data_IF_832771786201
#
_entry.id   IF_832771786201
#
_cell.length_a   1.000
_cell.length_b   1.000
_cell.length_c   1.000
_cell.angle_alpha   90.00
_cell.angle_beta   90.00
_cell.angle_gamma   90.00
#
_symmetry.space_group_name_H-M   'P 1'
#
loop_
_entity.id
_entity.type
_entity.pdbx_description
1 polymer ?
#
# COMPACT_ATOMS: atom_id res chain seq x y z
N UNK A 1 24.19 2.59 2.76
CA UNK A 1 23.85 4.50 2.40
C UNK A 1 23.90 4.57 1.01
N UNK A 2 23.21 5.57 0.78
CA UNK A 2 23.26 5.72 -1.11
C UNK A 2 24.16 6.78 -1.07
N UNK A 3 25.02 6.52 -2.27
CA UNK A 3 25.47 8.05 -2.61
C UNK A 3 25.20 9.43 -2.54
N UNK A 4 26.31 10.49 -2.02
CA UNK A 4 25.50 11.86 -2.07
C UNK A 4 24.86 12.26 -3.48
N UNK A 5 23.56 13.05 -3.07
CA UNK A 5 22.80 13.49 -4.61
C UNK A 5 21.36 12.52 -4.48
N UNK A 6 20.91 11.74 -3.54
CA UNK A 6 19.82 11.19 -3.22
C UNK A 6 18.80 11.99 -2.36
N UNK A 7 17.53 11.68 -2.94
CA UNK A 7 16.69 12.71 -1.95
C UNK A 7 15.09 11.73 -1.72
N UNK A 8 14.89 12.31 -0.86
CA UNK A 8 13.53 11.62 -0.43
C UNK A 8 12.29 12.27 -1.29
N UNK A 9 12.22 11.44 -2.27
CA UNK A 9 10.56 11.66 -2.51
C UNK A 9 9.93 12.72 -1.86
N UNK A 10 8.75 13.20 -2.47
CA UNK A 10 7.45 13.62 -2.22
C UNK A 10 6.59 13.96 -3.50
N UNK A 11 4.93 14.07 -2.82
CA UNK A 11 3.96 13.77 -3.41
C UNK A 11 3.87 14.61 -5.32
N UNK A 12 4.50 15.73 -5.17
CA UNK A 12 4.55 16.18 -6.36
C UNK A 12 5.77 15.17 -7.42
N UNK A 13 6.44 14.87 -7.16
CA UNK A 13 7.65 13.41 -7.51
C UNK A 13 6.82 12.41 -8.31
N UNK A 14 5.87 11.59 -7.48
CA UNK A 14 5.36 10.88 -7.54
C UNK A 14 4.14 11.00 -8.60
N UNK A 15 3.38 11.85 -8.44
CA UNK A 15 2.58 12.30 -9.68
C UNK A 15 2.87 12.35 -11.14
N UNK A 16 4.25 12.51 -11.30
CA UNK A 16 5.14 12.47 -12.43
C UNK A 16 5.08 11.02 -12.91
N UNK A 17 4.86 10.77 -14.25
CA UNK A 17 4.40 9.52 -14.83
C UNK A 17 5.77 9.12 -14.72
N UNK A 18 6.66 9.51 -15.49
CA UNK A 18 8.45 9.06 -15.57
C UNK A 18 8.90 8.44 -14.17
N UNK A 19 8.30 8.80 -12.87
CA UNK A 19 8.93 8.60 -11.80
C UNK A 19 7.67 7.28 -11.48
N UNK A 20 6.22 7.46 -11.19
CA UNK A 20 5.38 6.63 -11.33
C UNK A 20 5.97 5.38 -11.95
N UNK A 21 6.22 4.83 -13.04
CA UNK A 21 6.42 4.20 -14.23
C UNK A 21 7.84 3.28 -13.26
N UNK A 22 8.57 4.23 -13.30
CA UNK A 22 10.06 3.56 -12.41
C UNK A 22 9.49 2.60 -10.64
N UNK A 23 8.70 3.65 -10.01
CA UNK A 23 8.35 3.02 -8.58
C UNK A 23 7.61 1.55 -9.01
N UNK A 24 6.53 1.59 -9.83
CA UNK A 24 5.23 0.43 -10.61
C UNK A 24 6.73 -0.48 -11.29
N UNK A 25 7.66 -0.10 -11.02
CA UNK A 25 8.75 -1.81 -12.36
C UNK A 25 9.60 -2.10 -10.60
N UNK A 26 9.94 -1.13 -9.98
CA UNK A 26 10.82 -1.40 -8.73
C UNK A 26 9.66 -2.88 -8.05
N UNK A 27 8.91 -2.18 -7.84
CA UNK A 27 7.74 -2.66 -7.28
C UNK A 27 7.53 -4.42 -7.94
N UNK A 28 7.44 -3.98 -8.99
CA UNK A 28 6.80 -5.74 -9.69
C UNK A 28 8.47 -6.17 -9.64
N UNK A 29 9.29 -5.82 -9.62
CA UNK A 29 10.86 -6.31 -9.53
C UNK A 29 10.77 -7.69 -8.34
N UNK A 30 10.30 -6.62 -7.41
CA UNK A 30 10.01 -7.84 -6.05
C UNK A 30 8.98 -8.55 -6.40
N UNK A 31 8.15 -8.35 -6.72
CA UNK A 31 6.97 -9.36 -7.03
C UNK A 31 7.75 -10.83 -7.66
N UNK A 32 8.37 -10.81 -7.96
CA UNK A 32 9.06 -11.59 -9.05
C UNK A 32 10.24 -12.28 -8.29
N UNK A 33 10.58 -12.21 -6.97
CA UNK A 33 11.61 -12.69 -6.13
C UNK A 33 10.89 -13.99 -5.63
N UNK A 34 12.04 -14.45 -5.14
CA UNK A 34 11.63 -15.62 -4.09
C UNK A 34 10.39 -14.77 -3.03
N UNK A 35 9.22 -15.87 -2.61
CA UNK A 35 8.55 -15.44 -1.51
C UNK A 35 9.66 -14.87 0.05
N UNK A 36 8.91 -13.95 0.44
CA UNK A 36 9.67 -13.74 1.98
C UNK A 36 9.07 -14.84 2.81
N UNK A 37 9.35 -14.93 4.02
CA UNK A 37 9.27 -15.74 5.21
C UNK A 37 7.97 -15.90 5.59
N UNK A 38 7.62 -14.45 5.56
CA UNK A 38 6.19 -13.69 6.20
C UNK A 38 5.01 -13.59 5.29
N UNK A 39 3.75 -14.22 5.67
CA UNK A 39 2.93 -13.39 4.92
C UNK A 39 1.74 -12.51 6.00
N UNK A 40 1.04 -11.49 5.36
CA UNK A 40 0.14 -10.97 6.26
C UNK A 40 -1.07 -10.63 5.16
N UNK A 41 -2.00 -10.03 5.54
CA UNK A 41 -3.18 -8.86 5.01
C UNK A 41 -3.50 -7.88 6.20
N UNK A 42 -3.43 -6.89 5.40
CA UNK A 42 -3.86 -5.62 6.49
C UNK A 42 -5.16 -6.15 7.36
N UNK A 43 -6.02 -6.67 6.98
CA UNK A 43 -6.94 -7.07 8.14
C UNK A 43 -6.53 -7.86 9.39
N UNK A 44 -5.34 -8.86 8.71
CA UNK A 44 -4.35 -8.98 10.24
C UNK A 44 -3.63 -8.47 11.11
N UNK A 45 -3.43 -7.46 10.43
CA UNK A 45 -2.51 -6.08 11.29
C UNK A 45 -3.74 -5.18 11.88
N UNK A 46 -4.98 -5.32 12.07
CA UNK A 46 -5.97 -4.61 12.52
C UNK A 46 -6.80 -5.09 13.52
N UNK A 47 -6.54 -6.26 13.36
CA UNK A 47 -6.94 -7.34 14.62
C UNK A 47 -5.69 -7.62 15.36
N UNK A 48 -4.52 -7.93 14.70
CA UNK A 48 -3.44 -6.99 15.71
C UNK A 48 -3.06 -5.80 16.95
N UNK A 49 -3.74 -4.93 16.23
CA UNK A 49 -3.42 -3.21 16.96
C UNK A 49 -4.67 -2.99 17.70
N UNK A 50 -5.83 -3.81 17.06
CA UNK A 50 -7.17 -3.62 17.73
C UNK A 50 -7.42 -4.08 19.07
N UNK A 51 -6.54 -5.45 19.23
CA UNK A 51 -6.51 -6.10 20.20
C UNK A 51 -5.09 -5.64 21.44
N UNK A 52 -4.28 -4.80 20.56
CA UNK A 52 -3.55 -4.63 21.49
C UNK A 52 -3.92 -2.93 21.99
N UNK A 53 -4.83 -2.41 21.44
CA UNK A 53 -5.61 -1.37 22.24
C UNK A 53 -6.59 -1.49 23.21
N UNK A 54 -7.34 -2.48 23.13
CA UNK A 54 -8.09 -3.20 24.06
C UNK A 54 -7.75 -3.70 25.55
N UNK A 55 -6.28 -4.69 24.81
CA UNK A 55 -5.60 -5.51 26.26
C UNK A 55 -4.71 -4.01 27.05
N UNK A 56 -4.47 -2.76 26.83
CA UNK A 56 -3.90 -1.43 27.18
C UNK A 56 -5.04 -0.27 27.61
N UNK A 57 -6.17 -0.79 27.37
CA UNK A 57 -7.37 -0.39 27.72
C UNK A 57 -7.46 1.49 27.10
N UNK A 58 -6.67 1.49 26.13
CA UNK A 58 -6.85 2.69 25.29
C UNK A 58 -8.74 2.77 25.19
N UNK A 59 -9.01 4.19 25.57
CA UNK A 59 -10.11 4.59 25.38
C UNK A 59 -10.52 4.34 23.60
N UNK A 60 -11.52 4.06 22.95
CA UNK A 60 -11.96 4.37 21.33
C UNK A 60 -12.33 5.38 20.87
N UNK A 61 -12.77 5.67 19.98
CA UNK A 61 -13.61 7.01 19.52
C UNK A 61 -15.08 5.89 19.27
N UNK A 62 -16.11 6.39 19.73
CA UNK A 62 -17.55 5.68 19.61
C UNK A 62 -17.57 5.34 18.30
N UNK A 63 -17.54 5.83 17.09
CA UNK A 63 -17.64 4.83 16.07
C UNK A 63 -16.99 3.67 15.26
N UNK A 64 -15.63 3.47 16.26
CA UNK A 64 -14.89 2.56 15.90
C UNK A 64 -15.25 1.17 15.21
N UNK A 65 -15.91 0.83 16.10
CA UNK A 65 -16.70 -0.29 15.86
C UNK A 65 -17.82 -0.63 14.38
N UNK A 66 -17.66 0.54 13.67
CA UNK A 66 -18.43 0.82 12.68
C UNK A 66 -17.71 0.39 11.88
N UNK A 67 -16.35 1.14 11.57
CA UNK A 67 -15.29 1.47 11.04
C UNK A 67 -14.35 -0.05 10.72
N UNK A 68 -14.54 -1.23 11.91
CA UNK A 68 -14.37 -2.62 12.00
C UNK A 68 -14.83 -3.33 11.09
N UNK A 69 -16.35 -3.11 11.32
CA UNK A 69 -17.61 -3.84 10.44
C UNK A 69 -17.21 -3.75 9.09
N UNK A 70 -17.46 -2.56 8.80
CA UNK A 70 -16.92 -2.00 7.32
C UNK A 70 -15.73 -3.02 6.82
N UNK A 71 -14.77 -2.71 7.75
CA UNK A 71 -13.34 -3.36 7.13
C UNK A 71 -13.65 -4.65 6.95
N UNK A 72 -14.40 -5.36 7.87
CA UNK A 72 -14.57 -6.90 7.77
C UNK A 72 -15.75 -7.53 6.24
N UNK A 73 -16.44 -5.97 6.01
CA UNK A 73 -16.90 -7.02 4.80
C UNK A 73 -15.96 -6.57 3.25
N UNK A 74 -15.10 -6.04 3.69
CA UNK A 74 -14.10 -5.81 2.60
C UNK A 74 -13.24 -6.67 2.88
N UNK A 75 -13.09 -7.55 3.84
CA UNK A 75 -12.38 -9.08 3.74
C UNK A 75 -13.24 -9.69 3.56
N UNK A 76 -14.24 -10.00 3.96
CA UNK A 76 -15.13 -10.94 3.17
C UNK A 76 -14.96 -10.98 1.95
N UNK A 77 -15.60 -9.80 0.90
CA UNK A 77 -15.30 -9.20 -0.30
C UNK A 77 -14.10 -9.93 -1.25
N UNK A 78 -12.96 -9.21 -0.78
CA UNK A 78 -11.39 -9.85 -0.97
C UNK A 78 -11.28 -11.38 -0.99
N UNK A 79 -11.56 -11.74 -0.27
CA UNK A 79 -11.61 -13.43 0.42
C UNK A 79 -11.99 -14.19 -0.60
N UNK A 80 -13.37 -13.81 -0.76
CA UNK A 80 -14.36 -13.99 -1.97
C UNK A 80 -14.04 -14.34 -3.29
N UNK A 81 -13.33 -13.05 -3.95
CA UNK A 81 -13.06 -13.26 -4.90
C UNK A 81 -11.75 -13.69 -4.85
N UNK A 82 -11.13 -14.12 -4.28
CA UNK A 82 -9.71 -14.34 -4.36
C UNK A 82 -8.51 -13.27 -4.80
N UNK A 83 -7.44 -13.58 -4.22
CA UNK A 83 -6.17 -12.68 -4.26
C UNK A 83 -4.80 -13.53 -4.19
N UNK A 84 -3.98 -12.70 -4.93
CA UNK A 84 -2.71 -13.13 -5.39
C UNK A 84 -1.76 -12.72 -3.83
N UNK A 85 -0.53 -13.48 -3.62
CA UNK A 85 0.53 -13.50 -2.37
C UNK A 85 2.02 -13.05 -2.94
N UNK A 86 2.34 -12.39 -3.35
CA UNK A 86 3.51 -11.90 -3.97
C UNK A 86 4.55 -11.27 -2.64
N UNK A 87 5.84 -11.43 -2.90
CA UNK A 87 6.80 -10.63 -1.95
C UNK A 87 6.50 -9.09 -2.33
N UNK A 88 6.49 -8.42 -1.84
CA UNK A 88 6.07 -6.70 -1.95
C UNK A 88 7.30 -6.21 -0.93
N UNK A 89 7.23 -4.49 -1.10
CA UNK A 89 7.85 -3.48 -0.16
C UNK A 89 6.33 -3.02 0.81
N UNK A 90 4.99 -3.45 0.12
CA UNK A 90 4.31 -3.09 1.03
C UNK A 90 4.29 -1.65 2.10
N UNK A 91 4.49 -1.03 1.34
CA UNK A 91 4.12 0.51 1.94
C UNK A 91 4.47 1.32 0.88
N UNK A 92 3.46 2.43 0.70
CA UNK A 92 3.13 3.08 -0.05
C UNK A 92 4.00 4.70 -0.05
N UNK A 93 4.50 5.15 0.90
CA UNK A 93 4.86 6.20 1.49
C UNK A 93 5.75 6.81 0.63
N UNK A 94 5.31 8.27 0.42
CA UNK A 94 6.68 8.60 -0.94
C UNK A 94 7.80 9.12 -0.22
N UNK A 95 8.09 9.06 1.18
CA UNK A 95 9.32 9.43 2.15
C UNK A 95 10.30 8.25 2.34
N UNK A 96 9.92 6.56 1.36
CA UNK A 96 10.45 5.72 1.60
C UNK A 96 10.73 5.19 -0.16
N UNK A 97 10.82 6.59 -0.92
CA UNK A 97 11.21 6.53 -2.74
C UNK A 97 12.19 7.52 -2.56
N UNK A 98 13.65 7.36 -2.86
CA UNK A 98 14.96 7.81 -3.22
C UNK A 98 14.76 8.33 -4.46
N UNK A 99 15.29 9.50 -5.18
CA UNK A 99 15.43 10.23 -6.45
C UNK A 99 16.85 10.79 -6.50
N UNK A 100 17.58 10.47 -7.34
CA UNK A 100 19.18 10.76 -7.65
C UNK A 100 18.79 11.93 -8.47
N UNK A 101 20.17 12.47 -8.76
CA UNK A 101 19.76 14.04 -9.35
C UNK A 101 19.64 13.31 -10.98
N UNK A 102 20.03 12.36 -11.32
CA UNK A 102 19.94 11.94 -12.45
C UNK A 102 18.83 11.59 -12.40
N UNK A 103 17.88 11.42 -11.65
CA UNK A 103 16.19 10.88 -12.20
C UNK A 103 16.15 9.51 -11.93
N UNK A 104 17.09 8.65 -11.35
CA UNK A 104 17.05 7.38 -11.33
C UNK A 104 16.34 7.25 -9.48
N UNK A 105 15.45 5.73 -10.08
CA UNK A 105 14.95 5.27 -8.39
C UNK A 105 15.10 4.68 -7.52
N UNK A 106 15.02 4.59 -6.31
CA UNK A 106 14.93 3.71 -5.58
C UNK A 106 14.41 3.43 -4.61
N UNK A 107 14.00 1.96 -3.87
CA UNK A 107 13.38 1.89 -2.67
C UNK A 107 13.76 1.93 -1.70
N UNK A 108 13.51 2.35 -0.64
CA UNK A 108 14.28 2.00 0.62
C UNK A 108 13.37 2.10 1.78
N UNK A 109 13.48 1.64 3.59
CA UNK A 109 12.73 0.91 4.22
C UNK A 109 11.91 -0.11 3.81
N UNK A 110 12.38 -1.26 4.67
CA UNK A 110 11.76 -2.44 3.77
C UNK A 110 11.48 -3.00 5.41
N UNK A 111 10.86 -2.94 6.49
CA UNK A 111 10.68 -3.41 7.71
C UNK A 111 9.10 -3.79 7.45
N UNK A 112 8.28 -2.90 6.97
CA UNK A 112 6.77 -3.93 6.73
C UNK A 112 7.28 -4.59 5.32
N UNK A 113 7.98 -4.81 4.36
CA UNK A 113 8.22 -5.83 2.92
C UNK A 113 7.82 -7.15 3.88
N UNK A 114 6.81 -7.63 3.19
CA UNK A 114 5.66 -8.95 3.04
C UNK A 114 4.87 -9.26 2.05
N UNK A 115 4.65 -10.73 2.16
CA UNK A 115 4.16 -11.30 0.91
C UNK A 115 2.69 -10.75 1.29
N UNK A 116 2.03 -9.95 0.23
CA UNK A 116 0.32 -9.14 0.27
C UNK A 116 -0.05 -9.72 -1.25
N UNK A 117 -1.00 -9.29 -1.43
CA UNK A 117 -1.98 -8.76 -2.42
C UNK A 117 -1.21 -7.71 -3.24
N UNK A 118 -0.35 -7.64 -4.46
CA UNK A 118 -0.40 -6.84 -5.75
C UNK A 118 -1.11 -5.68 -5.19
N UNK A 119 -2.37 -6.03 -5.45
CA UNK A 119 -3.27 -5.21 -5.58
C UNK A 119 -3.78 -3.86 -4.53
N UNK A 120 -3.09 -4.51 -2.94
CA UNK A 120 -2.87 -3.86 -1.93
C UNK A 120 -2.04 -3.04 -2.30
N UNK A 121 -0.60 -3.44 -2.47
CA UNK A 121 1.02 -2.37 -2.24
C UNK A 121 0.41 -1.54 -3.40
N UNK A 122 -0.23 -1.73 -4.75
CA UNK A 122 -0.54 -0.48 -5.27
C UNK A 122 -1.41 0.33 -4.92
N UNK A 123 -2.60 -0.24 -4.14
CA UNK A 123 -3.68 0.48 -3.67
C UNK A 123 -2.96 1.40 -2.72
N UNK A 124 -2.27 1.37 -1.54
CA UNK A 124 -2.10 2.37 -0.45
C UNK A 124 -0.77 3.43 -1.23
N UNK A 125 0.13 3.00 -2.12
CA UNK A 125 0.66 3.91 -3.07
C UNK A 125 0.10 4.83 -3.65
N UNK A 126 -1.21 4.30 -4.88
CA UNK A 126 -2.21 5.27 -5.13
C UNK A 126 -2.82 6.55 -4.21
N UNK A 127 -3.09 5.61 -3.12
CA UNK A 127 -4.03 6.54 -2.06
C UNK A 127 -2.87 7.57 -1.47
N UNK A 128 -1.90 7.30 -0.90
CA UNK A 128 -1.21 8.40 -0.48
C UNK A 128 -0.61 9.57 -1.99
N UNK A 129 -0.85 8.40 -3.05
CA UNK A 129 -0.24 9.97 -4.00
C UNK A 129 -1.63 10.80 -4.81
N UNK A 130 -2.86 10.12 -5.03
CA UNK A 130 -3.84 10.41 -5.55
C UNK A 130 -4.96 11.07 -5.21
N UNK A 131 -5.69 12.36 -4.66
CA UNK A 131 -6.73 12.81 -4.14
C UNK A 131 -7.80 12.32 -4.69
N UNK A 132 -7.85 11.80 -6.10
CA UNK A 132 -9.02 11.70 -7.15
C UNK A 132 -8.40 10.50 -7.75
N UNK A 133 -9.85 9.57 -7.58
CA UNK A 133 -9.44 8.23 -8.58
C UNK A 133 -9.27 8.04 -9.82
N UNK A 134 -9.85 9.76 -10.91
CA UNK A 134 -9.71 9.84 -11.90
C UNK A 134 -8.12 9.50 -12.27
N UNK A 135 -7.23 10.49 -11.05
CA UNK A 135 -5.54 10.53 -11.19
C UNK A 135 -4.85 8.92 -11.03
N UNK A 136 -6.07 7.73 -10.41
CA UNK A 136 -5.29 6.67 -9.97
C UNK A 136 -5.61 5.56 -11.51
N UNK A 137 -6.01 6.11 -12.22
CA UNK A 137 -6.56 5.32 -13.43
C UNK A 137 -5.47 4.62 -14.29
N UNK A 138 -4.35 6.22 -14.79
CA UNK A 138 -3.35 5.87 -15.80
C UNK A 138 -1.51 5.06 -14.66
N UNK A 139 -1.99 5.45 -13.57
CA UNK A 139 -0.99 4.77 -12.60
C UNK A 139 -1.52 2.96 -12.68
N UNK A 140 -2.47 2.76 -12.35
CA UNK A 140 -2.84 1.48 -12.33
C UNK A 140 -2.65 0.87 -13.71
N UNK A 141 -3.51 1.52 -14.43
CA UNK A 141 -3.13 0.96 -15.88
C UNK A 141 -1.31 0.83 -16.27
N UNK A 142 -0.53 1.74 -16.02
CA UNK A 142 0.90 1.35 -16.13
C UNK A 142 1.16 -0.04 -15.07
N UNK A 143 0.46 -0.07 -13.94
CA UNK A 143 0.53 -1.69 -12.91
C UNK A 143 0.40 -2.59 -13.97
N UNK A 144 -0.91 -2.92 -14.46
CA UNK A 144 -1.91 -3.83 -14.94
C UNK A 144 -1.40 -4.31 -16.43
N UNK A 145 -0.99 -3.36 -17.08
CA UNK A 145 -1.08 -3.08 -18.23
C UNK A 145 -2.38 -3.06 -19.34
N UNK A 146 -3.37 -2.68 -18.43
CA UNK A 146 -4.62 -2.32 -18.87
C UNK A 146 -5.58 -1.89 -17.87
N UNK A 147 -6.37 -0.81 -17.95
CA UNK A 147 -7.29 -0.61 -16.75
C UNK A 147 -8.31 -1.76 -16.62
N UNK A 148 -8.57 -1.66 -15.26
CA UNK A 148 -9.53 -2.51 -14.55
C UNK A 148 -10.55 -1.99 -13.28
N UNK A 149 -12.32 -1.68 -13.69
CA UNK A 149 -12.31 -1.15 -12.58
C UNK A 149 -12.14 -1.86 -11.56
N UNK A 150 -12.69 -3.32 -11.38
CA UNK A 150 -12.40 -4.28 -10.28
C UNK A 150 -11.10 -3.88 -9.56
N UNK A 151 -10.29 -3.77 -10.37
CA UNK A 151 -8.85 -3.71 -9.37
C UNK A 151 -8.10 -2.68 -9.04
N UNK A 152 -9.03 -1.26 -9.52
CA UNK A 152 -9.38 0.09 -8.77
C UNK A 152 -10.11 -0.15 -7.67
N UNK A 153 -11.13 -0.73 -7.76
CA UNK A 153 -12.58 -0.51 -6.69
C UNK A 153 -11.37 -1.65 -5.48
N UNK A 154 -10.80 -2.63 -5.47
CA UNK A 154 -10.28 -3.41 -5.18
C UNK A 154 -9.10 -2.58 -4.25
N UNK A 155 -8.09 -1.68 -5.27
CA UNK A 155 -7.18 -0.79 -4.48
C UNK A 155 -7.56 0.33 -3.48
N UNK A 156 -9.13 0.54 -3.77
CA UNK A 156 -9.74 1.56 -2.65
C UNK A 156 -10.02 1.20 -1.64
N UNK A 157 -10.70 -0.18 -1.42
CA UNK A 157 -11.26 -0.99 -0.35
C UNK A 157 -10.03 -1.59 0.47
N UNK A 158 -8.57 -2.04 -0.15
CA UNK A 158 -7.38 -1.59 0.39
C UNK A 158 -7.10 -0.57 1.01
N UNK A 159 -7.15 0.84 0.68
CA UNK A 159 -6.64 1.60 0.87
C UNK A 159 -7.64 2.01 2.29
N UNK A 160 -9.07 2.01 2.48
CA UNK A 160 -9.77 1.88 3.10
C UNK A 160 -9.59 1.56 4.20
N UNK A 161 -8.93 -0.02 4.20
CA UNK A 161 -8.14 -0.47 5.51
C UNK A 161 -7.36 -0.28 6.31
N UNK A 162 -6.41 0.16 5.03
CA UNK A 162 -5.12 0.68 5.57
C UNK A 162 -4.92 2.10 6.41
N UNK A 163 -5.85 3.10 5.85
CA UNK A 163 -6.32 4.21 6.64
C UNK A 163 -6.34 3.63 8.40
N UNK A 164 -7.32 2.96 8.31
CA UNK A 164 -7.93 2.41 9.26
C UNK A 164 -6.93 1.59 10.33
N UNK A 165 -5.78 1.08 9.37
CA UNK A 165 -4.69 -0.14 10.39
C UNK A 165 -3.85 1.16 10.53
N UNK A 166 -3.57 2.11 9.85
CA UNK A 166 -2.80 3.38 10.57
C UNK A 166 -3.33 4.52 11.90
N UNK A 167 -4.39 4.53 11.92
CA UNK A 167 -5.15 4.71 12.48
C UNK A 167 -5.46 4.03 14.04
N UNK A 168 -5.21 2.97 14.13
CA UNK A 168 -5.54 2.18 15.33
C UNK A 168 -3.81 1.91 15.54
N UNK A 169 -2.69 2.14 14.63
CA UNK A 169 -1.47 2.34 14.87
C UNK A 169 -0.71 3.77 15.91
N UNK A 170 -1.81 4.69 15.68
CA UNK A 170 -1.09 6.02 16.08
C UNK A 170 -1.39 6.33 17.71
#
# INVERSE_FOLDING_TARGET
>A
LLPPGWKTARMDHLRRADVMEQVIALKKAIHRARPFTLCWTVFDRIRVLDNACKAAGIDHPDDLWWMLDGVGEIERSITAAGYDVRPSHADGLASNVMISQDGAVQLVDFDEARNVDPLYEIGILLNETFPFEEEMRPALEMFEGSFRQASLDRCRAYAAADDLMWGLWG
#
